data_IF_584014466112
#
_entry.id   IF_584014466112
#
_cell.length_a   1.000
_cell.length_b   1.000
_cell.length_c   1.000
_cell.angle_alpha   90.00
_cell.angle_beta   90.00
_cell.angle_gamma   90.00
#
_symmetry.space_group_name_H-M   'P 1'
#
loop_
_entity.id
_entity.type
_entity.pdbx_description
1 polymer ?
#
# COMPACT_ATOMS: atom_id res chain seq x y z
N UNK A 1 -7.10 -43.63 -58.41
CA UNK A 1 -7.59 -42.67 -59.44
C UNK A 1 -7.79 -41.40 -58.68
N UNK A 2 -6.96 -40.30 -58.92
CA UNK A 2 -5.40 -40.24 -59.61
C UNK A 2 -4.76 -39.84 -58.54
N UNK A 3 -2.83 -39.73 -59.07
CA UNK A 3 -1.63 -38.90 -58.16
C UNK A 3 -2.50 -37.84 -59.04
N UNK A 4 -1.58 -36.79 -58.10
CA UNK A 4 -0.88 -35.83 -58.58
C UNK A 4 0.26 -35.25 -57.87
N UNK A 5 1.76 -35.52 -57.97
CA UNK A 5 2.85 -35.66 -57.56
C UNK A 5 3.57 -34.45 -57.75
N UNK A 6 4.18 -33.10 -57.20
CA UNK A 6 5.33 -32.35 -57.65
C UNK A 6 6.94 -32.58 -56.84
N UNK A 7 7.96 -32.07 -57.73
CA UNK A 7 9.27 -32.86 -57.52
C UNK A 7 9.81 -31.76 -56.56
N UNK A 8 11.26 -32.71 -55.76
CA UNK A 8 11.66 -31.80 -55.15
C UNK A 8 13.20 -30.74 -55.84
N UNK A 9 13.53 -29.52 -55.72
CA UNK A 9 14.85 -28.95 -55.98
C UNK A 9 16.05 -28.91 -54.59
N UNK A 10 16.64 -30.13 -55.19
CA UNK A 10 18.11 -30.06 -54.38
C UNK A 10 18.71 -28.61 -54.90
N UNK A 11 19.04 -28.03 -53.79
CA UNK A 11 20.33 -27.08 -54.00
C UNK A 11 21.11 -27.72 -52.90
N UNK A 12 22.66 -27.65 -53.10
CA UNK A 12 24.02 -28.17 -53.06
C UNK A 12 24.52 -27.36 -51.39
N UNK A 13 24.71 -28.22 -50.87
CA UNK A 13 25.35 -27.98 -49.60
C UNK A 13 26.86 -26.56 -49.01
N UNK A 14 26.64 -26.39 -47.96
CA UNK A 14 27.87 -25.71 -47.27
C UNK A 14 28.16 -26.72 -45.64
N UNK A 15 29.16 -26.24 -45.32
CA UNK A 15 29.77 -27.25 -44.29
C UNK A 15 29.55 -27.02 -42.99
N UNK A 16 28.98 -28.40 -42.23
CA UNK A 16 28.78 -27.84 -40.50
C UNK A 16 30.51 -27.32 -39.81
N UNK A 17 30.08 -26.49 -39.34
CA UNK A 17 31.45 -26.14 -38.47
C UNK A 17 30.64 -26.43 -36.80
N UNK A 18 31.00 -27.04 -36.37
CA UNK A 18 30.66 -27.54 -35.14
C UNK A 18 31.84 -25.94 -33.88
N UNK A 19 30.37 -25.18 -33.70
CA UNK A 19 31.31 -24.60 -32.64
C UNK A 19 30.23 -24.94 -31.63
N UNK A 20 31.13 -25.40 -30.61
CA UNK A 20 30.16 -25.67 -29.19
C UNK A 20 29.96 -24.82 -28.05
N UNK A 21 28.58 -24.47 -28.81
CA UNK A 21 27.68 -23.47 -27.69
C UNK A 21 28.10 -24.21 -26.44
N UNK A 22 28.47 -23.84 -25.97
CA UNK A 22 28.40 -23.84 -23.89
C UNK A 22 26.99 -24.00 -23.65
N UNK A 23 27.02 -25.28 -23.12
CA UNK A 23 25.52 -25.31 -22.50
C UNK A 23 26.37 -23.96 -21.53
N UNK A 24 25.55 -23.09 -21.26
CA UNK A 24 25.19 -21.99 -20.28
C UNK A 24 23.72 -23.24 -19.39
N UNK A 25 23.80 -24.33 -18.83
CA UNK A 25 22.64 -24.56 -17.90
C UNK A 25 22.20 -23.12 -17.30
N UNK A 26 21.29 -22.75 -18.36
CA UNK A 26 20.25 -21.68 -17.39
C UNK A 26 19.39 -22.80 -16.58
N UNK A 27 20.26 -22.29 -15.23
CA UNK A 27 19.12 -22.89 -13.65
C UNK A 27 17.67 -22.41 -13.74
N UNK A 28 16.65 -22.92 -14.03
CA UNK A 28 15.41 -22.35 -13.74
C UNK A 28 15.80 -22.03 -12.04
N UNK A 29 16.14 -20.75 -11.90
CA UNK A 29 16.34 -21.05 -10.68
C UNK A 29 14.80 -20.26 -10.38
N UNK A 30 14.23 -21.25 -9.45
CA UNK A 30 12.86 -21.05 -9.21
C UNK A 30 12.52 -19.75 -8.45
N UNK A 31 11.79 -18.64 -8.06
CA UNK A 31 11.61 -17.11 -8.01
C UNK A 31 10.99 -17.37 -6.97
N UNK A 32 12.17 -16.70 -5.64
CA UNK A 32 12.22 -16.83 -4.24
C UNK A 32 11.12 -15.47 -3.39
N UNK A 33 9.98 -15.93 -2.88
CA UNK A 33 9.00 -14.81 -2.28
C UNK A 33 9.70 -15.28 -0.96
N UNK A 34 9.44 -14.31 -0.48
CA UNK A 34 9.77 -13.77 0.92
C UNK A 34 8.60 -13.46 1.84
N UNK A 35 7.80 -14.43 2.39
CA UNK A 35 6.06 -13.98 3.52
C UNK A 35 6.76 -13.25 4.23
N UNK A 36 6.50 -12.03 5.46
CA UNK A 36 6.50 -11.23 5.98
C UNK A 36 5.35 -11.35 6.94
N UNK A 37 5.19 -11.23 8.03
CA UNK A 37 3.84 -11.62 8.50
C UNK A 37 4.12 -10.37 9.72
N UNK A 38 2.90 -9.23 9.75
CA UNK A 38 2.56 -8.65 11.04
C UNK A 38 1.45 -8.92 11.88
N UNK A 39 0.63 -10.13 11.82
CA UNK A 39 -0.30 -10.46 12.22
C UNK A 39 -1.99 -10.07 11.65
N UNK A 40 -2.78 -9.85 12.20
CA UNK A 40 -4.13 -9.66 11.36
C UNK A 40 -5.02 -10.80 11.22
N UNK A 41 -5.88 -10.68 10.79
CA UNK A 41 -7.28 -11.69 10.90
C UNK A 41 -6.72 -12.70 9.96
N UNK A 42 -5.49 -12.94 9.15
CA UNK A 42 -5.70 -13.86 8.41
C UNK A 42 -4.52 -15.05 9.17
N UNK A 43 -4.06 -14.64 10.08
CA UNK A 43 -3.07 -15.13 11.10
C UNK A 43 -4.34 -15.50 12.50
N UNK A 44 -5.62 -15.33 12.21
CA UNK A 44 -6.81 -15.16 13.77
C UNK A 44 -7.17 -16.24 13.95
N UNK A 45 -7.54 -16.55 14.76
CA UNK A 45 -8.31 -17.80 15.04
C UNK A 45 -9.21 -17.02 16.38
N UNK A 46 -10.48 -17.20 16.36
CA UNK A 46 -11.29 -17.32 17.29
C UNK A 46 -11.31 -17.11 18.25
N UNK A 47 -11.59 -16.50 19.21
CA UNK A 47 -11.07 -16.58 20.60
C UNK A 47 -12.15 -17.16 21.61
N UNK A 48 -11.72 -17.55 23.08
CA UNK A 48 -12.88 -18.45 23.47
C UNK A 48 -14.14 -17.45 23.82
N UNK A 49 -15.20 -18.15 23.86
CA UNK A 49 -16.28 -17.37 24.61
C UNK A 49 -16.90 -15.82 24.15
N UNK A 50 -16.87 -15.94 22.74
CA UNK A 50 -17.00 -14.51 21.98
C UNK A 50 -15.93 -13.32 21.78
N UNK A 51 -15.06 -13.45 22.45
CA UNK A 51 -13.91 -12.51 22.72
C UNK A 51 -13.43 -12.12 21.13
N UNK A 52 -13.98 -12.13 20.31
CA UNK A 52 -13.42 -12.12 18.58
C UNK A 52 -12.18 -12.58 18.62
N UNK A 53 -11.67 -12.44 17.24
CA UNK A 53 -10.24 -13.05 16.76
C UNK A 53 -9.27 -12.83 16.99
N UNK A 54 -8.29 -13.16 17.92
CA UNK A 54 -6.94 -13.06 18.15
C UNK A 54 -5.81 -13.35 16.90
N UNK A 55 -4.82 -12.84 16.56
CA UNK A 55 -3.31 -13.57 15.96
C UNK A 55 -3.03 -14.43 16.51
N UNK A 56 -3.04 -15.86 16.32
CA UNK A 56 -2.52 -17.30 17.10
C UNK A 56 -1.34 -18.26 16.64
N UNK A 57 -1.78 -18.12 14.77
CA UNK A 57 -1.05 -18.83 14.41
C UNK A 57 0.34 -18.05 13.64
N UNK A 58 1.46 -19.17 13.56
CA UNK A 58 2.64 -18.41 13.04
C UNK A 58 2.69 -18.46 11.52
N UNK A 59 3.64 -17.77 10.43
CA UNK A 59 3.09 -18.00 9.49
C UNK A 59 4.29 -19.11 9.12
N UNK A 60 4.73 -20.21 9.31
CA UNK A 60 5.12 -21.41 8.63
C UNK A 60 3.65 -22.20 8.91
N UNK A 61 2.40 -21.70 9.82
CA UNK A 61 1.46 -22.75 9.77
C UNK A 61 0.78 -22.32 8.49
N UNK A 62 0.50 -21.03 8.08
CA UNK A 62 0.17 -20.62 7.02
C UNK A 62 0.46 -21.26 5.61
N UNK A 63 2.27 -21.04 5.29
CA UNK A 63 3.10 -21.18 4.00
C UNK A 63 2.08 -22.78 4.13
N UNK A 64 2.30 -23.88 4.92
CA UNK A 64 2.04 -25.06 5.05
C UNK A 64 1.01 -25.48 3.77
N UNK A 65 -0.26 -24.44 3.68
CA UNK A 65 -1.35 -24.17 3.25
C UNK A 65 -1.34 -23.95 2.04
N UNK A 66 -0.25 -23.19 1.49
CA UNK A 66 -0.24 -22.49 0.02
C UNK A 66 0.65 -23.21 -0.32
N UNK A 67 0.74 -23.58 -1.92
CA UNK A 67 1.70 -24.04 -2.91
C UNK A 67 1.39 -23.63 -4.05
N UNK A 68 2.58 -22.65 -4.50
CA UNK A 68 2.20 -21.70 -6.01
C UNK A 68 3.57 -22.56 -6.57
N UNK A 69 2.93 -22.65 -8.39
CA UNK A 69 3.88 -23.67 -8.91
C UNK A 69 5.14 -22.27 -9.55
N UNK A 70 6.27 -23.18 -9.69
CA UNK A 70 7.28 -22.53 -9.79
C UNK A 70 8.09 -21.49 -9.12
N UNK A 71 7.12 -21.02 -7.79
CA UNK A 71 7.86 -20.20 -6.85
C UNK A 71 8.27 -21.07 -5.44
N UNK A 72 9.40 -21.10 -4.72
CA UNK A 72 9.80 -21.11 -3.39
C UNK A 72 9.64 -20.07 -2.53
N UNK A 73 9.04 -20.62 -1.90
CA UNK A 73 8.00 -19.50 -0.48
C UNK A 73 9.15 -19.83 1.12
N UNK A 74 9.23 -18.95 1.55
CA UNK A 74 10.04 -18.51 2.84
C UNK A 74 8.94 -17.65 3.77
N UNK A 75 9.07 -18.16 4.68
CA UNK A 75 8.27 -16.95 6.28
C UNK A 75 9.30 -16.24 6.86
N UNK A 76 8.55 -15.27 7.64
CA UNK A 76 9.52 -14.70 8.86
C UNK A 76 8.36 -13.82 9.81
N UNK A 77 7.74 -14.13 10.50
CA UNK A 77 7.26 -13.12 11.61
C UNK A 77 7.87 -11.68 11.81
N UNK A 78 7.66 -10.43 11.52
CA UNK A 78 7.90 -9.23 11.88
C UNK A 78 7.02 -8.84 13.17
N UNK A 79 6.02 -8.99 12.91
CA UNK A 79 4.90 -8.65 13.90
C UNK A 79 3.75 -9.76 14.69
N UNK A 80 3.03 -9.71 15.71
CA UNK A 80 2.17 -9.99 16.22
C UNK A 80 1.02 -9.27 16.42
N UNK A 81 0.28 -8.00 15.66
CA UNK A 81 -0.54 -7.47 16.50
C UNK A 81 -1.44 -6.70 15.36
N UNK A 82 -2.51 -6.80 16.12
CA UNK A 82 -3.50 -6.12 15.28
C UNK A 82 -3.47 -5.33 14.47
N UNK A 83 -4.05 -4.64 13.09
CA UNK A 83 -3.47 -3.50 12.39
C UNK A 83 -4.01 -1.82 13.47
N UNK A 84 -5.16 -2.34 13.94
CA UNK A 84 -5.70 -1.45 14.21
C UNK A 84 -5.04 -1.06 15.88
N UNK A 85 -4.26 -1.38 16.31
CA UNK A 85 -3.07 -1.27 17.53
C UNK A 85 -2.07 -0.85 17.09
N UNK A 86 -1.70 -0.46 15.87
CA UNK A 86 -0.74 -0.39 15.11
C UNK A 86 -0.08 0.96 15.28
N UNK A 87 1.58 1.25 15.93
CA UNK A 87 1.88 2.98 15.95
C UNK A 87 2.61 3.14 14.86
N UNK A 88 3.35 4.28 15.23
CA UNK A 88 4.33 4.89 13.91
C UNK A 88 5.49 3.99 14.44
N UNK A 89 6.30 3.76 15.48
CA UNK A 89 7.55 2.23 15.55
C UNK A 89 6.41 0.71 14.68
N UNK A 90 5.82 0.49 14.90
CA UNK A 90 5.54 -0.29 14.48
C UNK A 90 5.09 -0.49 12.66
N UNK A 91 4.59 0.93 12.21
CA UNK A 91 5.19 1.05 11.22
C UNK A 91 6.42 1.04 10.39
N UNK A 92 7.32 1.93 10.98
CA UNK A 92 8.77 1.69 10.77
C UNK A 92 9.20 0.31 10.60
N UNK A 93 8.96 -0.45 11.59
CA UNK A 93 9.49 -1.88 11.88
C UNK A 93 9.27 -2.76 10.67
N UNK A 94 8.06 -2.49 9.81
CA UNK A 94 7.33 -3.19 8.89
C UNK A 94 8.19 -2.51 7.66
N UNK A 95 8.87 -1.21 7.49
CA UNK A 95 9.13 -0.77 6.28
C UNK A 95 11.02 -1.22 6.54
N UNK A 96 11.54 -1.16 7.90
CA UNK A 96 12.92 -1.53 7.78
C UNK A 96 13.10 -3.11 7.68
N UNK A 97 12.20 -4.17 7.95
CA UNK A 97 11.85 -5.26 7.81
C UNK A 97 12.02 -5.58 6.13
N UNK A 98 10.88 -4.70 5.08
CA UNK A 98 10.71 -4.90 3.55
C UNK A 98 12.08 -4.28 3.28
N UNK A 99 12.45 -3.24 3.58
CA UNK A 99 13.60 -2.91 3.02
C UNK A 99 15.03 -3.77 2.91
N UNK A 100 15.10 -4.58 4.23
CA UNK A 100 16.19 -5.57 4.76
C UNK A 100 15.97 -7.02 3.37
N UNK A 101 14.62 -7.67 3.81
CA UNK A 101 14.24 -8.22 2.40
C UNK A 101 14.58 -8.24 1.13
N UNK A 102 14.28 -6.84 0.53
CA UNK A 102 14.45 -6.11 -0.76
C UNK A 102 15.57 -6.32 -1.17
N UNK A 103 16.98 -5.87 0.15
CA UNK A 103 18.31 -5.70 -0.39
C UNK A 103 19.08 -7.45 -0.54
N UNK A 104 17.98 -8.26 -0.13
CA UNK A 104 18.94 -9.72 -0.04
C UNK A 104 18.42 -10.34 -1.83
N UNK A 105 19.75 -10.69 -2.11
CA UNK A 105 19.82 -10.99 -3.69
C UNK A 105 19.27 -12.22 -3.79
N UNK A 106 19.13 -12.89 -2.50
CA UNK A 106 18.02 -14.10 -2.45
C UNK A 106 16.41 -14.04 -2.65
N UNK A 107 15.75 -13.08 -2.81
CA UNK A 107 14.54 -12.65 -2.34
C UNK A 107 14.18 -11.87 -3.89
N UNK A 108 13.58 -12.58 -4.46
CA UNK A 108 12.85 -11.87 -5.68
C UNK A 108 11.90 -10.96 -5.48
N UNK A 109 10.97 -11.29 -4.92
CA UNK A 109 9.82 -10.44 -4.14
C UNK A 109 9.27 -10.85 -3.02
N UNK A 110 8.41 -9.73 -2.36
CA UNK A 110 8.01 -9.92 -0.79
C UNK A 110 6.43 -10.14 -0.79
N UNK A 111 6.29 -10.42 0.03
CA UNK A 111 4.53 -10.58 0.38
C UNK A 111 4.36 -9.83 2.12
N UNK A 112 3.76 -9.04 2.34
CA UNK A 112 3.36 -8.93 3.45
C UNK A 112 1.59 -9.32 3.74
N UNK A 113 1.82 -10.35 4.94
CA UNK A 113 0.20 -10.48 5.42
C UNK A 113 0.27 -9.62 7.14
N UNK A 114 -0.71 -8.73 6.34
CA UNK A 114 -1.21 -7.49 7.31
C UNK A 114 -2.87 -7.40 7.82
N UNK A 115 -3.27 -7.14 8.90
CA UNK A 115 -4.41 -6.34 8.96
C UNK A 115 -5.14 -5.50 7.89
N UNK A 116 -7.01 -5.37 7.61
CA UNK A 116 -6.90 -4.79 6.49
C UNK A 116 -7.83 -3.42 7.27
N UNK A 117 -7.31 -3.52 8.33
CA UNK A 117 -7.91 -2.11 9.41
C UNK A 117 -6.95 -0.90 9.11
N UNK A 118 -5.89 -0.92 8.69
CA UNK A 118 -5.04 -0.09 8.04
C UNK A 118 -3.91 -0.34 7.16
N UNK A 119 -4.38 -1.59 6.41
CA UNK A 119 -3.29 -1.92 5.22
C UNK A 119 -3.08 -1.11 4.15
N UNK A 120 -4.14 -0.10 3.76
CA UNK A 120 -4.06 1.31 3.42
C UNK A 120 -2.96 2.34 3.47
N UNK A 121 -2.47 2.54 4.80
CA UNK A 121 -1.62 3.13 5.48
C UNK A 121 -0.11 2.93 5.51
N UNK A 122 -0.41 1.23 5.67
CA UNK A 122 0.91 0.62 5.75
C UNK A 122 1.87 0.26 4.29
N UNK A 123 0.51 0.10 3.36
CA UNK A 123 0.89 -0.09 1.86
C UNK A 123 1.62 1.36 1.20
N UNK A 124 0.75 2.49 1.50
CA UNK A 124 1.43 4.02 1.20
C UNK A 124 2.68 4.17 1.75
N UNK A 125 2.90 4.20 3.18
CA UNK A 125 4.14 3.99 3.57
C UNK A 125 5.28 3.61 2.99
N UNK A 126 4.92 2.03 2.55
CA UNK A 126 6.06 1.62 1.98
C UNK A 126 6.27 2.01 0.81
N UNK A 127 5.31 2.40 0.17
CA UNK A 127 5.30 2.80 -1.30
C UNK A 127 5.96 4.22 -1.33
N UNK A 128 5.69 5.13 -0.80
CA UNK A 128 6.26 6.07 -0.34
C UNK A 128 8.40 6.16 -0.18
N UNK A 129 8.53 4.88 0.38
CA UNK A 129 10.09 4.46 0.59
C UNK A 129 10.83 4.09 -0.72
N UNK A 130 9.93 2.94 -1.62
CA UNK A 130 9.97 1.72 -2.49
C UNK A 130 10.67 2.31 -3.53
N UNK A 131 12.32 1.84 -3.39
CA UNK A 131 12.90 2.28 -4.28
C UNK A 131 14.07 1.16 -5.27
N UNK A 132 13.00 -0.13 -5.16
CA UNK A 132 13.47 -1.44 -5.94
C UNK A 132 12.65 -1.76 -7.21
N UNK A 133 13.36 -2.26 -8.00
CA UNK A 133 12.20 -3.06 -8.78
C UNK A 133 11.32 -4.26 -8.60
N UNK A 134 11.69 -5.16 -7.34
CA UNK A 134 11.65 -5.98 -7.08
C UNK A 134 9.45 -5.79 -6.74
N UNK A 135 8.56 -6.66 -6.70
CA UNK A 135 7.44 -6.35 -6.36
C UNK A 135 7.41 -6.73 -4.46
N UNK A 136 6.41 -5.34 -4.13
CA UNK A 136 6.05 -6.17 -2.95
C UNK A 136 4.77 -6.02 -2.26
N UNK A 137 4.13 -7.09 -1.91
CA UNK A 137 2.60 -7.21 -2.18
C UNK A 137 1.74 -7.38 -0.77
N UNK A 138 1.17 -6.74 -0.24
CA UNK A 138 0.09 -6.28 0.83
C UNK A 138 -1.13 -7.36 0.77
N UNK A 139 -1.29 -8.50 1.42
CA UNK A 139 -2.61 -9.04 1.70
C UNK A 139 -3.01 -9.14 3.23
N UNK A 140 -4.00 -9.95 2.93
CA UNK A 140 -4.82 -10.24 4.57
C UNK A 140 -6.25 -11.25 4.35
N UNK A 141 -7.14 -11.09 4.96
CA UNK A 141 -8.37 -11.47 5.20
C UNK A 141 -9.03 -10.81 5.35
N UNK A 142 -10.96 -10.84 5.20
CA UNK A 142 -11.94 -10.17 5.96
C UNK A 142 -12.73 -11.45 6.81
N UNK A 143 -11.92 -12.88 6.47
CA UNK A 143 -12.94 -13.56 7.78
C UNK A 143 -11.44 -14.38 8.64
N UNK A 144 -11.45 -14.62 10.16
CA UNK A 144 -10.62 -15.18 10.54
C UNK A 144 -10.14 -17.09 9.95
N UNK A 145 -8.97 -17.09 10.22
CA UNK A 145 -9.01 -18.87 9.63
C UNK A 145 -10.00 -19.72 10.05
N UNK A 146 -11.33 -19.82 11.23
CA UNK A 146 -11.42 -20.53 11.40
C UNK A 146 -13.07 -20.41 10.73
N UNK A 147 -12.90 -19.61 10.57
CA UNK A 147 -13.97 -18.76 9.70
C UNK A 147 -14.74 -19.44 8.28
N UNK A 148 -15.84 -20.16 8.21
CA UNK A 148 -16.38 -19.98 7.17
C UNK A 148 -16.86 -19.07 6.10
N UNK A 149 -15.97 -19.36 5.13
CA UNK A 149 -16.01 -18.76 3.46
C UNK A 149 -14.42 -17.73 3.94
N UNK A 150 -13.24 -18.59 4.68
CA UNK A 150 -12.40 -18.27 5.27
C UNK A 150 -11.37 -17.73 3.52
N UNK A 151 -11.14 -16.22 3.40
CA UNK A 151 -10.14 -15.39 2.15
C UNK A 151 -8.88 -15.65 1.79
N UNK A 152 -8.69 -15.74 3.49
CA UNK A 152 -7.23 -15.65 3.77
C UNK A 152 -5.94 -16.44 2.91
N UNK A 153 -6.39 -17.61 2.49
CA UNK A 153 -5.52 -18.52 1.59
C UNK A 153 -5.64 -18.18 0.35
N UNK A 154 -6.64 -17.69 -0.27
CA UNK A 154 -6.54 -17.33 -1.70
C UNK A 154 -6.44 -16.29 -2.15
N UNK A 155 -6.24 -15.35 -0.79
CA UNK A 155 -5.51 -14.14 -0.99
C UNK A 155 -4.21 -14.30 -0.34
N UNK A 156 -3.45 -15.20 -0.27
CA UNK A 156 -2.23 -15.38 0.31
C UNK A 156 -1.34 -15.96 -1.45
N UNK A 157 -2.22 -16.73 -1.64
CA UNK A 157 -1.87 -17.48 -3.28
C UNK A 157 -1.85 -16.36 -4.23
N UNK A 158 -2.71 -15.73 -4.23
CA UNK A 158 -2.78 -14.72 -5.09
C UNK A 158 -1.57 -13.72 -4.83
N UNK A 159 -1.59 -13.34 -3.84
CA UNK A 159 -0.02 -12.29 -3.48
C UNK A 159 0.61 -12.84 -3.46
N UNK A 160 1.56 -14.28 -3.49
CA UNK A 160 2.51 -14.64 -3.57
C UNK A 160 3.02 -15.00 -5.38
N UNK A 161 2.05 -15.14 -6.32
CA UNK A 161 1.36 -15.40 -7.12
C UNK A 161 2.02 -13.91 -8.18
N UNK A 162 1.44 -12.45 -7.58
CA UNK A 162 1.81 -11.49 -7.97
C UNK A 162 3.59 -11.20 -7.66
N UNK A 163 3.67 -11.39 -6.51
CA UNK A 163 5.18 -11.31 -6.12
C UNK A 163 6.21 -12.21 -6.91
N UNK A 164 5.96 -13.38 -7.33
CA UNK A 164 6.66 -14.14 -8.37
C UNK A 164 6.55 -13.28 -9.35
N UNK A 165 5.71 -12.63 -10.16
CA UNK A 165 5.13 -12.33 -11.18
C UNK A 165 6.43 -11.51 -12.09
N UNK A 166 7.29 -11.52 -13.30
CA UNK A 166 7.93 -10.78 -13.55
C UNK A 166 7.20 -9.29 -14.18
N UNK A 167 5.85 -9.35 -14.38
CA UNK A 167 4.82 -8.05 -14.86
C UNK A 167 5.11 -7.52 -13.59
N UNK A 168 5.28 -7.81 -12.35
CA UNK A 168 4.82 -6.82 -10.97
C UNK A 168 5.90 -6.15 -11.01
N UNK A 169 7.42 -6.52 -11.49
CA UNK A 169 8.34 -5.95 -11.19
C UNK A 169 8.19 -4.25 -11.43
N UNK A 170 8.70 -2.98 -10.51
CA UNK A 170 8.62 -1.94 -10.77
C UNK A 170 6.58 -1.49 -10.87
N UNK A 171 6.43 -2.06 -10.36
CA UNK A 171 4.63 -1.62 -10.67
C UNK A 171 4.21 -0.93 -8.85
N UNK A 172 5.62 -0.88 -8.37
CA UNK A 172 5.42 -0.29 -6.68
C UNK A 172 5.06 -1.16 -5.41
N UNK A 173 4.51 -0.81 -4.60
CA UNK A 173 3.84 -1.69 -3.64
C UNK A 173 2.73 -1.71 -3.91
N UNK A 174 1.64 -2.95 -3.84
CA UNK A 174 0.86 -3.45 -4.41
C UNK A 174 0.11 -4.18 -3.00
N UNK A 175 -1.49 -4.23 -3.72
CA UNK A 175 -2.50 -4.92 -2.50
C UNK A 175 -3.07 -5.81 -3.48
N UNK A 176 -3.14 -7.20 -3.17
CA UNK A 176 -3.80 -8.06 -3.87
C UNK A 176 -4.89 -8.83 -2.70
N UNK A 177 -5.58 -8.98 -3.02
CA UNK A 177 -7.23 -8.75 -2.64
C UNK A 177 -8.18 -9.13 -2.85
N UNK A 178 -9.14 -10.62 -2.85
CA UNK A 178 -10.18 -11.12 -3.64
C UNK A 178 -10.17 -10.98 -5.03
N UNK A 179 -8.55 -11.66 -5.46
CA UNK A 179 -8.35 -11.66 -7.01
C UNK A 179 -8.00 -10.36 -7.90
N UNK A 180 -8.03 -8.79 -6.78
CA UNK A 180 -7.74 -7.61 -7.47
C UNK A 180 -6.80 -7.17 -7.28
N UNK A 181 -5.77 -6.97 -7.89
CA UNK A 181 -4.48 -6.26 -7.87
C UNK A 181 -4.72 -4.34 -7.52
N UNK A 182 -4.15 -3.79 -6.29
CA UNK A 182 -4.07 -2.88 -6.14
C UNK A 182 -3.18 -1.50 -6.10
N UNK A 183 -3.13 -0.60 -6.51
CA UNK A 183 -2.00 0.12 -6.43
C UNK A 183 -1.87 0.82 -4.42
N UNK A 184 -1.04 0.79 -4.13
CA UNK A 184 -1.23 1.24 -2.83
C UNK A 184 -1.87 2.47 -2.44
N UNK A 185 -0.81 3.90 -3.59
CA UNK A 185 -1.76 4.70 -3.36
C UNK A 185 -3.28 5.03 -4.03
N UNK A 186 -3.87 5.51 -3.03
CA UNK A 186 -5.17 5.97 -3.80
C UNK A 186 -6.25 4.95 -3.48
N UNK A 187 -5.70 3.62 -2.74
CA UNK A 187 -6.24 2.59 -2.27
C UNK A 187 -7.28 2.25 -1.11
N UNK A 188 -8.38 2.61 -0.88
CA UNK A 188 -8.89 2.48 0.77
C UNK A 188 -9.79 1.56 1.35
N UNK A 189 -9.79 0.49 1.96
CA UNK A 189 -10.54 -0.13 2.70
C UNK A 189 -12.44 0.64 2.79
N UNK A 190 -12.91 0.32 1.68
CA UNK A 190 -14.31 1.13 1.30
C UNK A 190 -15.62 0.00 2.33
N UNK A 191 -15.23 -0.87 2.25
CA UNK A 191 -16.03 -2.10 3.20
C UNK A 191 -15.44 -2.55 4.16
N UNK A 192 -16.57 -2.68 5.53
CA UNK A 192 -16.00 -3.44 6.68
C UNK A 192 -16.15 -4.63 6.92
N UNK A 193 -17.18 -5.05 6.09
CA UNK A 193 -17.01 -7.01 5.95
C UNK A 193 -17.11 -7.85 4.22
N UNK A 194 -17.19 -6.94 4.01
CA UNK A 194 -17.40 -7.61 2.37
C UNK A 194 -15.95 -8.16 2.08
N UNK A 195 -15.95 -9.72 1.28
CA UNK A 195 -15.07 -10.08 1.03
C UNK A 195 -13.96 -9.25 -0.20
N UNK A 196 -14.36 -8.40 -0.95
CA UNK A 196 -13.69 -7.57 -1.93
C UNK A 196 -13.77 -5.74 -1.71
N UNK A 197 -13.56 -5.85 0.33
CA UNK A 197 -13.19 -4.76 0.70
C UNK A 197 -12.51 -3.20 0.34
N UNK A 198 -11.87 -3.51 -0.38
CA UNK A 198 -10.51 -2.43 -1.63
C UNK A 198 -11.07 -1.80 -2.65
N UNK A 199 -10.96 -0.29 -2.55
CA UNK A 199 -11.37 0.04 -3.91
C UNK A 199 -11.05 1.70 -3.88
N UNK A 200 -11.28 2.52 -4.65
CA UNK A 200 -10.46 3.96 -4.77
C UNK A 200 -10.20 4.22 -6.20
N UNK A 201 -8.95 3.96 -6.11
CA UNK A 201 -8.11 4.65 -7.87
C UNK A 201 -8.51 3.21 -8.88
N UNK A 202 -8.86 2.23 -8.53
CA UNK A 202 -9.15 1.05 -8.88
C UNK A 202 -8.22 0.17 -9.08
N UNK A 203 -8.29 -1.08 -9.46
CA UNK A 203 -7.71 -2.17 -9.81
C UNK A 203 -6.88 -2.05 -10.72
N UNK A 204 -5.41 -2.34 -10.64
CA UNK A 204 -4.33 -1.98 -11.74
C UNK A 204 -4.32 -2.97 -12.84
N UNK A 205 -4.79 -4.22 -12.31
CA UNK A 205 -4.84 -5.96 -12.70
C UNK A 205 -5.60 -6.83 -11.98
N UNK A 206 -5.73 -8.32 -12.24
CA UNK A 206 -6.53 -9.23 -11.35
C UNK A 206 -5.75 -10.24 -11.49
N UNK A 207 -5.51 -11.44 -10.82
CA UNK A 207 -5.22 -12.51 -10.80
C UNK A 207 -6.05 -13.21 -11.00
N UNK A 208 -6.35 -13.90 -12.10
CA UNK A 208 -7.52 -15.07 -12.92
C UNK A 208 -6.84 -16.70 -13.33
N UNK A 209 -7.30 -17.90 -12.73
CA UNK A 209 -6.46 -19.23 -12.98
C UNK A 209 -4.91 -19.09 -12.88
N UNK A 210 -4.46 -18.37 -11.54
CA UNK A 210 -3.47 -18.66 -11.35
C UNK A 210 -2.10 -17.93 -12.37
N UNK A 211 -2.51 -17.09 -13.08
CA UNK A 211 -1.94 -15.75 -13.66
C UNK A 211 -2.42 -14.80 -13.44
N UNK A 212 -1.33 -13.22 -13.30
CA UNK A 212 -1.36 -11.92 -13.60
C UNK A 212 -1.44 -11.60 -14.36
N UNK A 213 -2.53 -10.22 -14.62
CA UNK A 213 -2.53 -9.62 -15.68
C UNK A 213 -2.97 -8.11 -15.45
N UNK A 214 -2.11 -7.17 -15.70
CA UNK A 214 -2.03 -5.94 -15.32
C UNK A 214 -2.58 -5.04 -16.69
N UNK A 215 -3.60 -4.13 -16.60
CA UNK A 215 -4.22 -3.23 -17.75
C UNK A 215 -3.76 -1.73 -17.41
N UNK A 216 -3.52 -1.53 -15.95
CA UNK A 216 -2.90 -0.16 -15.38
C UNK A 216 -1.70 -0.60 -14.54
N UNK A 217 -0.89 1.20 -14.84
CA UNK A 217 0.34 1.12 -13.74
C UNK A 217 -0.15 2.09 -13.05
N UNK A 218 0.55 2.05 -11.91
CA UNK A 218 0.56 2.95 -10.73
C UNK A 218 1.19 4.02 -10.63
N UNK A 219 0.25 5.33 -10.05
CA UNK A 219 1.15 6.80 -10.16
C UNK A 219 2.01 6.59 -9.26
N UNK A 220 3.06 7.00 -8.60
CA UNK A 220 4.14 7.26 -7.71
C UNK A 220 4.55 8.45 -8.06
N UNK A 221 5.35 8.89 -6.85
CA UNK A 221 6.30 9.80 -6.88
C UNK A 221 7.85 9.35 -6.73
N UNK A 222 8.82 10.46 -6.49
CA UNK A 222 10.02 9.64 -6.24
C UNK A 222 10.09 8.46 -4.85
N UNK A 223 10.77 7.88 -4.47
CA UNK A 223 11.31 7.36 -3.30
C UNK A 223 12.08 8.68 -2.35
N UNK A 224 10.96 8.76 -1.04
CA UNK A 224 11.35 9.47 -0.09
C UNK A 224 12.56 8.56 0.90
N UNK A 225 13.58 8.71 1.54
CA UNK A 225 14.58 8.22 2.69
C UNK A 225 13.51 7.78 3.60
N UNK A 226 13.95 6.22 4.14
CA UNK A 226 13.12 5.27 4.61
C UNK A 226 12.93 6.24 6.54
N UNK A 227 11.58 6.47 7.14
CA UNK A 227 11.52 6.93 8.16
C UNK A 227 12.79 6.26 9.39
N UNK A 228 13.47 7.44 10.08
CA UNK A 228 14.16 7.09 11.09
C UNK A 228 13.39 7.08 12.86
N UNK A 229 14.19 7.06 13.50
CA UNK A 229 12.96 7.19 15.10
C UNK A 229 12.29 7.86 15.32
N UNK A 230 12.47 9.49 14.54
CA UNK A 230 11.83 10.52 14.76
C UNK A 230 10.42 10.03 14.04
N UNK A 231 10.42 9.21 13.58
CA UNK A 231 8.89 9.05 12.83
C UNK A 231 7.97 8.73 14.02
N UNK A 232 8.62 7.77 14.94
CA UNK A 232 7.92 7.09 15.96
C UNK A 232 6.92 7.63 16.65
N UNK A 233 7.67 9.09 17.14
CA UNK A 233 7.21 10.63 17.71
C UNK A 233 6.01 11.34 16.94
N UNK A 234 6.03 11.49 15.89
CA UNK A 234 5.67 12.47 14.76
C UNK A 234 4.16 12.00 15.25
N UNK A 235 3.66 13.18 15.71
CA UNK A 235 2.43 13.06 15.96
C UNK A 235 1.56 14.00 14.80
N UNK A 236 0.55 12.96 14.06
CA UNK A 236 -0.46 14.00 12.83
C UNK A 236 -2.19 13.82 13.01
N UNK A 237 -2.61 14.22 13.58
CA UNK A 237 -4.08 14.02 13.95
C UNK A 237 -5.03 14.52 12.69
N UNK A 238 -6.20 13.61 12.99
CA UNK A 238 -7.55 14.23 11.32
C UNK A 238 -8.21 14.90 12.30
N UNK A 239 -9.00 16.04 11.79
CA UNK A 239 -10.13 16.63 12.15
C UNK A 239 -11.04 16.49 11.11
N UNK A 240 -12.49 16.26 11.30
CA UNK A 240 -13.51 16.36 10.67
C UNK A 240 -14.59 17.71 10.07
N UNK A 241 -14.51 18.41 9.08
CA UNK A 241 -15.29 19.37 8.94
C UNK A 241 -16.74 19.13 8.62
N UNK A 242 -18.00 19.51 9.23
CA UNK A 242 -19.19 19.23 9.61
C UNK A 242 -19.85 20.40 9.52
N UNK A 243 -21.13 20.33 9.71
CA UNK A 243 -21.76 21.38 10.14
C UNK A 243 -21.86 21.55 11.54
N UNK A 244 -21.49 23.02 12.19
CA UNK A 244 -21.51 23.28 13.26
C UNK A 244 -19.73 23.01 13.84
N UNK A 245 -19.36 22.99 13.05
CA UNK A 245 -17.98 22.34 13.34
C UNK A 245 -17.18 23.57 13.64
N UNK A 246 -16.34 23.71 14.69
CA UNK A 246 -15.59 25.17 15.45
C UNK A 246 -13.52 24.32 14.86
N UNK A 247 -12.92 24.95 15.66
CA UNK A 247 -11.10 24.77 16.08
C UNK A 247 -10.96 23.80 16.90
N UNK A 248 -11.48 23.62 17.97
CA UNK A 248 -11.63 22.92 19.37
C UNK A 248 -11.08 22.15 19.33
N UNK A 249 -11.21 21.11 18.65
CA UNK A 249 -10.67 19.28 18.36
C UNK A 249 -9.28 19.43 17.94
N UNK A 250 -8.96 20.92 16.82
CA UNK A 250 -7.98 20.88 15.90
C UNK A 250 -7.03 21.08 17.43
N UNK A 251 -7.39 22.74 17.97
CA UNK A 251 -6.30 23.30 19.02
C UNK A 251 -6.48 21.76 19.79
N UNK A 252 -6.71 20.87 19.99
CA UNK A 252 -6.57 20.31 21.28
C UNK A 252 -5.46 19.08 20.71
N UNK A 253 -5.70 18.71 19.86
CA UNK A 253 -4.56 17.90 18.92
C UNK A 253 -3.28 18.57 19.23
N UNK A 254 -3.19 20.27 18.62
CA UNK A 254 -1.83 20.80 18.51
C UNK A 254 -1.88 20.90 20.40
N UNK A 255 -2.39 20.80 21.32
CA UNK A 255 -2.23 21.25 22.42
C UNK A 255 -1.54 19.65 23.11
N UNK A 256 -2.39 18.57 22.65
CA UNK A 256 -1.49 17.35 22.95
C UNK A 256 -0.71 17.02 21.97
N UNK A 257 0.21 17.88 21.29
CA UNK A 257 1.87 17.64 20.48
C UNK A 257 1.58 17.11 19.05
N UNK A 258 0.20 17.29 18.33
CA UNK A 258 0.62 17.50 17.13
C UNK A 258 1.20 18.36 16.03
N UNK A 259 2.13 17.80 16.03
CA UNK A 259 2.96 18.92 14.43
C UNK A 259 2.45 18.64 13.23
N UNK A 260 1.31 18.31 13.04
CA UNK A 260 0.55 18.92 11.95
C UNK A 260 -1.05 18.11 12.36
N UNK A 261 -1.99 18.77 11.06
CA UNK A 261 -3.25 18.21 11.30
C UNK A 261 -3.92 18.01 10.04
N UNK A 262 -4.57 16.84 9.89
CA UNK A 262 -5.38 17.32 8.18
C UNK A 262 -7.02 17.28 8.67
N UNK A 263 -7.45 18.29 7.70
CA UNK A 263 -8.60 19.02 7.70
C UNK A 263 -9.47 17.86 7.06
N UNK A 264 -10.52 17.29 7.22
CA UNK A 264 -11.66 16.56 6.34
C UNK A 264 -12.10 17.34 6.39
N UNK A 265 -12.13 18.31 4.73
CA UNK A 265 -12.99 18.89 4.71
C UNK A 265 -14.29 18.48 3.55
N UNK A 266 -15.28 19.62 4.04
CA UNK A 266 -16.99 19.43 2.97
C UNK A 266 -16.91 19.48 1.41
N UNK A 267 -17.52 18.99 0.61
CA UNK A 267 -17.18 18.85 -0.87
C UNK A 267 -15.42 18.63 -1.50
N UNK A 268 -15.60 20.01 -1.86
CA UNK A 268 -14.08 19.72 -2.85
C UNK A 268 -12.71 20.50 -1.52
N UNK A 269 -13.03 19.93 -0.31
CA UNK A 269 -12.15 20.27 0.67
C UNK A 269 -12.45 22.03 1.62
N UNK A 270 -13.71 22.14 1.72
CA UNK A 270 -14.46 23.15 2.05
C UNK A 270 -14.82 23.00 3.84
N UNK A 271 -13.88 23.91 4.67
CA UNK A 271 -13.84 24.45 5.96
C UNK A 271 -14.99 25.39 6.58
N UNK A 272 -14.62 26.15 7.23
CA UNK A 272 -15.60 27.26 7.65
C UNK A 272 -14.96 28.43 8.30
N UNK A 273 -14.86 29.45 8.61
CA UNK A 273 -14.12 31.08 8.60
C UNK A 273 -13.54 30.55 9.98
N UNK A 274 -14.06 29.71 11.17
CA UNK A 274 -13.68 29.52 11.99
C UNK A 274 -12.43 28.41 11.69
N UNK A 275 -12.64 27.34 11.22
CA UNK A 275 -11.60 26.60 10.81
C UNK A 275 -10.45 27.61 9.65
N UNK A 276 -10.67 28.42 9.12
CA UNK A 276 -10.05 29.24 8.16
C UNK A 276 -9.23 29.94 9.06
N UNK A 277 -9.29 31.11 10.33
CA UNK A 277 -8.85 31.36 11.04
C UNK A 277 -7.57 30.47 11.85
N UNK A 278 -8.76 29.51 12.21
CA UNK A 278 -7.41 28.86 13.04
C UNK A 278 -6.67 28.13 12.31
N UNK A 279 -6.77 27.89 10.84
CA UNK A 279 -5.19 27.89 9.58
C UNK A 279 -4.06 28.66 9.80
N UNK A 280 -4.49 29.58 9.65
CA UNK A 280 -3.68 31.22 10.27
C UNK A 280 -2.95 30.99 11.06
N UNK A 281 -3.93 30.75 12.18
CA UNK A 281 -2.96 30.58 13.25
C UNK A 281 -2.01 29.57 13.68
N UNK A 282 -2.50 28.34 13.29
CA UNK A 282 -1.56 26.91 13.50
C UNK A 282 -0.67 27.20 12.29
N UNK A 283 -0.01 27.85 11.18
CA UNK A 283 0.24 28.05 9.87
C UNK A 283 1.61 28.69 10.64
N UNK A 284 1.32 30.09 11.27
CA UNK A 284 1.55 31.14 11.92
C UNK A 284 2.84 30.58 12.95
N UNK A 285 2.70 29.05 13.76
CA UNK A 285 3.33 28.52 14.65
C UNK A 285 3.92 27.25 14.33
N UNK A 286 3.96 27.27 12.98
CA UNK A 286 4.69 26.18 12.30
C UNK A 286 4.13 24.83 12.33
N UNK A 287 3.02 24.28 12.48
CA UNK A 287 1.95 23.50 12.51
C UNK A 287 1.68 23.25 11.36
N UNK A 288 2.30 22.09 10.40
CA UNK A 288 1.85 21.66 9.37
C UNK A 288 -0.22 21.56 9.19
N UNK A 289 -0.42 22.33 8.01
CA UNK A 289 -2.28 22.26 8.36
C UNK A 289 -2.17 21.41 6.46
N UNK A 290 -2.51 19.91 6.30
CA UNK A 290 -3.17 19.60 5.16
C UNK A 290 -4.73 19.87 4.87
N UNK A 291 -5.33 19.58 3.66
CA UNK A 291 -6.34 19.50 3.59
C UNK A 291 -6.84 18.30 2.51
N UNK A 292 -7.70 17.26 3.45
CA UNK A 292 -8.03 16.04 2.33
C UNK A 292 -9.78 16.35 2.44
N UNK A 293 -10.19 14.91 2.18
CA UNK A 293 -11.99 15.20 2.02
C UNK A 293 -12.41 14.07 2.61
N UNK A 294 -13.63 14.22 2.92
CA UNK A 294 -14.76 12.94 3.97
C UNK A 294 -15.21 12.47 3.08
N UNK A 295 -15.17 12.96 1.68
CA UNK A 295 -16.46 12.43 0.75
C UNK A 295 -15.58 11.04 0.50
N UNK A 296 -16.29 9.49 -0.53
CA UNK A 296 -15.69 8.37 -0.84
C UNK A 296 -14.66 9.11 -2.11
N UNK A 297 -14.46 10.18 -2.61
CA UNK A 297 -13.46 10.52 -3.63
C UNK A 297 -13.73 11.87 -4.22
N UNK A 298 -12.35 11.68 -5.16
CA UNK A 298 -12.08 13.26 -5.70
C UNK A 298 -11.48 13.92 -5.47
N UNK A 299 -10.91 15.36 -5.47
CA UNK A 299 -10.00 16.21 -5.64
C UNK A 299 -10.34 17.08 -4.74
N UNK A 300 -9.36 17.71 -3.49
CA UNK A 300 -9.32 18.82 -2.78
C UNK A 300 -9.15 19.56 -4.30
N UNK A 301 -10.06 20.78 -4.07
CA UNK A 301 -10.07 22.21 -5.09
C UNK A 301 -10.10 23.28 -4.47
N UNK A 302 -9.57 24.72 -4.40
CA UNK A 302 -9.91 25.68 -4.21
C UNK A 302 -11.14 26.60 -5.12
N UNK A 303 -12.29 25.85 -4.66
CA UNK A 303 -13.38 26.71 -5.30
C UNK A 303 -14.71 27.46 -4.82
N UNK A 304 -14.21 27.13 -3.47
CA UNK A 304 -14.89 28.21 -2.47
C UNK A 304 -14.35 29.25 -1.72
N UNK A 305 -14.90 30.84 -1.42
CA UNK A 305 -13.84 31.19 -0.70
C UNK A 305 -15.14 31.35 0.46
N UNK A 306 -14.92 32.40 1.42
CA UNK A 306 -15.68 32.48 2.83
C UNK A 306 -15.62 31.53 3.47
N UNK A 307 -14.60 30.82 3.79
CA UNK A 307 -13.94 29.80 4.56
C UNK A 307 -14.08 28.84 3.92
N UNK A 308 -14.06 28.19 2.27
CA UNK A 308 -13.99 27.12 1.80
C UNK A 308 -12.60 26.92 1.30
N UNK A 309 -12.31 26.20 0.83
CA UNK A 309 -10.81 25.64 0.12
C UNK A 309 -10.16 26.84 -0.31
N UNK A 310 -10.41 27.48 -1.26
CA UNK A 310 -9.73 28.55 -1.22
C UNK A 310 -9.23 29.58 -0.34
N UNK A 311 -9.35 29.70 0.93
CA UNK A 311 -9.33 30.79 2.00
C UNK A 311 -8.67 29.70 2.67
N UNK A 312 -8.30 28.13 3.01
CA UNK A 312 -7.98 27.62 3.58
C UNK A 312 -6.43 27.71 2.79
N UNK A 313 -6.83 27.43 1.41
CA UNK A 313 -4.82 27.56 0.98
C UNK A 313 -4.43 28.91 1.12
N UNK A 314 -4.89 29.79 1.32
CA UNK A 314 -4.76 31.48 1.47
C UNK A 314 -3.94 31.74 2.81
N UNK A 315 -4.71 30.90 3.72
CA UNK A 315 -4.43 30.72 5.14
C UNK A 315 -3.01 29.73 4.87
N UNK A 316 -2.27 29.09 3.98
CA UNK A 316 -1.19 28.55 4.16
C UNK A 316 -1.72 26.77 4.09
N UNK A 317 -2.94 26.42 4.20
CA UNK A 317 -2.99 24.70 4.25
C UNK A 317 -2.71 24.58 3.07
N UNK A 318 -2.40 23.28 3.33
CA UNK A 318 -1.97 21.88 1.98
C UNK A 318 -2.96 21.08 1.67
N UNK A 319 -3.16 21.82 0.06
CA UNK A 319 -4.12 20.98 -0.74
C UNK A 319 -4.04 19.64 -0.60
N UNK A 320 -4.45 18.66 -0.41
CA UNK A 320 -3.40 17.03 -0.79
C UNK A 320 -4.82 16.32 -1.68
N UNK A 321 -4.78 17.53 -2.60
CA UNK A 321 -5.23 16.64 -4.01
C UNK A 321 -6.15 15.21 -3.92
N UNK A 322 -5.93 14.58 -4.57
CA UNK A 322 -7.49 13.28 -4.49
C UNK A 322 -6.28 12.38 -3.41
N UNK A 323 -5.68 12.40 -2.49
CA UNK A 323 -4.93 11.43 -1.86
C UNK A 323 -5.97 11.04 -0.37
N UNK A 324 -6.60 10.19 -0.20
CA UNK A 324 -6.93 9.59 0.63
C UNK A 324 -6.70 10.50 1.85
N UNK A 325 -7.62 10.55 3.13
CA UNK A 325 -7.17 10.84 4.14
C UNK A 325 -6.12 10.27 5.31
N UNK A 326 -6.60 8.81 5.19
CA UNK A 326 -5.34 7.70 5.70
C UNK A 326 -4.10 7.79 4.96
N UNK A 327 -4.18 8.00 4.19
CA UNK A 327 -2.62 8.48 3.13
C UNK A 327 -2.18 9.71 3.36
N UNK A 328 -2.35 11.06 3.24
CA UNK A 328 -2.61 12.25 3.42
C UNK A 328 -1.94 12.25 5.00
N UNK A 329 -2.35 11.57 6.01
CA UNK A 329 -1.90 11.37 7.87
C UNK A 329 -0.22 11.13 7.52
N UNK A 330 -0.57 9.73 6.96
CA UNK A 330 1.19 9.13 6.50
C UNK A 330 1.93 9.97 5.91
N UNK A 331 1.70 10.77 4.77
CA UNK A 331 2.14 11.43 4.17
C UNK A 331 3.24 12.73 4.64
N UNK A 332 1.98 13.56 5.35
CA UNK A 332 2.58 14.29 6.28
C UNK A 332 3.42 13.92 7.65
N UNK A 333 3.31 12.59 8.20
CA UNK A 333 3.81 12.08 9.10
C UNK A 333 4.94 11.87 8.85
N UNK A 334 5.22 11.61 8.22
CA UNK A 334 6.81 11.00 7.15
C UNK A 334 7.40 12.04 6.47
N UNK A 335 6.90 13.10 6.15
CA UNK A 335 7.58 14.55 5.75
C UNK A 335 7.91 15.72 6.73
N UNK A 336 6.94 15.31 7.87
CA UNK A 336 7.10 16.23 9.09
C UNK A 336 8.70 15.23 10.08
N UNK A 337 8.57 14.28 10.05
CA UNK A 337 9.95 13.18 10.48
C UNK A 337 11.18 13.70 9.81
N UNK A 338 11.53 14.02 8.89
CA UNK A 338 12.65 14.19 7.77
C UNK A 338 12.77 15.54 7.77
N UNK A 339 11.65 16.83 7.68
CA UNK A 339 12.13 17.97 7.21
C UNK A 339 11.46 18.49 7.96
N UNK A 340 10.85 18.42 9.18
CA UNK A 340 10.04 19.13 10.41
C UNK A 340 8.70 20.46 9.82
N UNK A 341 9.15 20.91 9.34
CA UNK A 341 7.90 21.59 8.08
C UNK A 341 7.91 21.39 7.19
N UNK A 342 6.40 21.47 6.52
CA UNK A 342 6.20 20.82 4.98
C UNK A 342 5.69 21.82 4.20
N UNK A 343 6.11 22.08 2.73
CA UNK A 343 5.54 22.80 1.98
C UNK A 343 4.69 22.26 0.62
N UNK A 344 3.98 22.85 0.09
CA UNK A 344 3.10 22.70 -1.35
C UNK A 344 4.38 21.91 -2.30
N UNK A 345 5.73 21.94 -2.45
CA UNK A 345 6.35 21.47 -3.23
C UNK A 345 6.77 20.25 -2.91
N UNK A 346 6.82 19.97 -1.69
CA UNK A 346 7.24 18.73 -0.52
C UNK A 346 5.78 17.55 -1.35
N UNK A 347 4.70 17.97 -0.84
CA UNK A 347 3.76 16.93 -1.30
C UNK A 347 3.30 16.75 -2.54
N UNK A 348 3.90 17.49 -3.54
CA UNK A 348 3.21 17.44 -4.96
C UNK A 348 3.31 16.12 -5.80
N UNK A 349 4.35 15.80 -5.40
CA UNK A 349 4.89 14.48 -6.15
C UNK A 349 4.07 13.32 -5.66
N UNK A 350 3.39 13.55 -4.48
CA UNK A 350 2.68 12.44 -4.32
C UNK A 350 0.90 12.39 -3.99
N UNK A 351 0.53 13.82 -4.27
CA UNK A 351 -0.79 14.02 -4.25
C UNK A 351 -1.83 14.32 -5.44
#
# INVERSE_FOLDING_TARGET
MFYVTWCPLFVSGVPARRESAGKEEERCSMTHVLVLATGGTIASTAGPSGSGAVATEGIDALLNKVEVSGITVSGRNVLTTNSFLLSHRDLRLIVEAVTDALRDEGVDGVVLTHGTDTMEESAYLLDLIHDSDKPVVLTGSQRSNDGIGYDGDINLVDAITVAGAPEARGQGVLIAFAGGIHPARGTRKLHTIDPSPFGGTGPLGYVTGGAVGFHATARRGPALPPPDRGFDDTRVDVVVSHPGADATAARAAVAAGARGVVILGTGAGNGNQEIRSWVAEAVSRDITVGVSFRAVGGPVRPLYGNGGASDLADAGALLLGDLPWPQARILLAHLISIHGIVSSSMVAPYI
#
